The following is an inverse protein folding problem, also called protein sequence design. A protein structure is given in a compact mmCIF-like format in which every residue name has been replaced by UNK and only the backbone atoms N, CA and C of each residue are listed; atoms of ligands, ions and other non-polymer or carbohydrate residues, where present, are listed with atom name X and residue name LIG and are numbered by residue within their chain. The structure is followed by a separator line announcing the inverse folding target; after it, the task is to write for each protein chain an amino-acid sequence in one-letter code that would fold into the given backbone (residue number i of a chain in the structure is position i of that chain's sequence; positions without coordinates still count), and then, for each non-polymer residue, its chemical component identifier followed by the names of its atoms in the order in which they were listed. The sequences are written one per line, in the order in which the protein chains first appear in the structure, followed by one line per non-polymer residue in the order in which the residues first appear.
data_IF_728432693289
#
_entry.id   IF_728432693289
#
_cell.length_a   1.000
_cell.length_b   1.000
_cell.length_c   1.000
_cell.angle_alpha   90.00
_cell.angle_beta   90.00
_cell.angle_gamma   90.00
#
_symmetry.space_group_name_H-M   'P 1'
#
loop_
_entity.id
_entity.type
_entity.pdbx_description
1 polymer ?
#
# COMPACT_ATOMS: atom_id res chain seq x y z
N UNK A 1 -11.56 -9.76 -1.89
CA UNK A 1 -10.52 -10.78 -1.00
C UNK A 1 -10.00 -11.57 -2.60
N UNK A 2 -8.54 -12.10 -1.85
CA UNK A 2 -8.16 -12.76 -3.05
C UNK A 2 -8.63 -14.44 -3.08
N UNK A 3 -8.25 -14.83 -4.21
CA UNK A 3 -8.62 -16.40 -4.62
C UNK A 3 -7.84 -17.04 -4.67
N UNK A 4 -7.88 -18.24 -3.74
CA UNK A 4 -6.92 -19.58 -3.82
C UNK A 4 -6.99 -20.22 -5.41
N UNK A 5 -6.13 -20.53 -5.75
CA UNK A 5 -6.33 -21.58 -7.14
C UNK A 5 -5.08 -22.25 -7.45
N UNK A 6 -4.98 -23.71 -7.03
CA UNK A 6 -4.42 -24.45 -7.32
C UNK A 6 -3.43 -24.46 -8.48
N UNK A 7 -2.38 -24.45 -8.19
CA UNK A 7 -1.77 -23.82 -9.68
C UNK A 7 -1.14 -24.53 -10.30
N UNK A 8 -1.84 -26.02 -10.03
CA UNK A 8 -1.59 -27.12 -11.24
C UNK A 8 -2.98 -27.21 -12.69
N UNK A 9 -3.63 -27.64 -11.51
CA UNK A 9 -5.04 -27.47 -11.62
C UNK A 9 -5.69 -26.53 -12.42
N UNK A 10 -5.80 -25.59 -12.37
CA UNK A 10 -5.99 -23.80 -12.60
C UNK A 10 -7.40 -24.02 -11.59
N UNK A 11 -7.86 -24.84 -11.05
CA UNK A 11 -9.30 -24.90 -10.27
C UNK A 11 -8.97 -23.83 -9.12
N UNK A 12 -10.23 -22.88 -8.84
CA UNK A 12 -10.60 -22.11 -7.74
C UNK A 12 -10.98 -23.41 -6.82
N UNK A 13 -9.71 -23.11 -5.56
CA UNK A 13 -10.66 -23.39 -4.39
C UNK A 13 -11.32 -22.70 -3.24
N UNK A 14 -11.31 -21.44 -2.88
CA UNK A 14 -11.54 -20.58 -1.72
C UNK A 14 -11.41 -19.14 -2.01
N UNK A 15 -11.80 -18.89 -1.29
CA UNK A 15 -11.36 -17.05 -1.18
C UNK A 15 -10.85 -16.91 -0.19
N UNK A 16 -9.76 -16.48 -0.29
CA UNK A 16 -8.39 -16.52 0.55
C UNK A 16 -8.69 -15.83 1.62
N UNK A 17 -8.71 -16.21 3.25
CA UNK A 17 -8.60 -15.39 3.90
C UNK A 17 -7.95 -15.42 5.06
N UNK A 18 -7.36 -14.68 6.20
CA UNK A 18 -6.78 -15.03 6.97
C UNK A 18 -7.52 -14.80 8.46
N UNK A 19 -8.56 -15.38 8.85
CA UNK A 19 -9.15 -16.09 9.67
C UNK A 19 -9.91 -14.62 10.99
N UNK A 20 -10.31 -14.06 9.53
CA UNK A 20 -10.72 -12.38 10.52
C UNK A 20 -9.70 -11.23 10.96
N UNK A 21 -8.79 -11.88 10.63
CA UNK A 21 -7.39 -10.83 11.32
C UNK A 21 -7.30 -9.18 10.14
N UNK A 22 -7.46 -9.80 8.74
CA UNK A 22 -7.33 -8.94 7.75
C UNK A 22 -8.94 -8.74 7.45
N UNK A 23 -9.47 -7.19 7.39
CA UNK A 23 -11.00 -6.97 7.28
C UNK A 23 -10.71 -5.87 5.98
N UNK A 24 -10.06 -5.69 5.48
CA UNK A 24 -10.01 -4.44 3.99
C UNK A 24 -9.95 -5.16 2.64
N UNK A 25 -10.01 -4.66 1.87
CA UNK A 25 -9.84 -4.48 0.00
C UNK A 25 -8.84 -5.57 0.42
N UNK A 26 -8.20 -6.07 -0.24
CA UNK A 26 -7.09 -6.69 -0.26
C UNK A 26 -5.90 -6.28 -2.41
N UNK A 27 -5.09 -5.54 -1.54
CA UNK A 27 -4.35 -4.99 -2.86
C UNK A 27 -3.91 -6.33 -4.18
N UNK A 28 -4.58 -5.78 -5.33
CA UNK A 28 -3.65 -6.89 -6.36
C UNK A 28 -2.16 -6.98 -6.41
N UNK A 29 -1.49 -5.71 -6.27
CA UNK A 29 0.06 -5.77 -5.73
C UNK A 29 0.74 -5.72 -4.49
N UNK A 30 0.50 -6.96 -4.27
CA UNK A 30 1.26 -7.29 -2.66
C UNK A 30 2.72 -8.05 -3.06
N UNK A 31 3.21 -7.37 -2.06
CA UNK A 31 4.71 -7.53 -2.08
C UNK A 31 5.32 -8.27 -1.26
N UNK A 32 6.33 -9.37 -1.75
CA UNK A 32 6.67 -10.49 -0.66
C UNK A 32 8.44 -9.65 -0.16
N UNK A 33 8.62 -9.80 0.53
CA UNK A 33 9.44 -9.24 1.69
C UNK A 33 11.28 -9.93 0.83
N UNK A 34 12.30 -9.19 0.40
CA UNK A 34 13.21 -10.25 0.15
C UNK A 34 13.98 -11.30 0.48
N UNK A 35 13.94 -10.68 2.03
CA UNK A 35 14.58 -11.71 3.13
C UNK A 35 13.78 -12.13 3.80
N UNK A 36 12.46 -11.83 4.73
CA UNK A 36 11.78 -12.48 5.69
C UNK A 36 11.13 -13.54 4.91
N UNK A 37 10.40 -12.82 3.72
CA UNK A 37 9.34 -13.59 2.94
C UNK A 37 7.89 -13.34 3.12
N UNK A 38 7.72 -12.51 4.36
CA UNK A 38 6.37 -12.23 5.04
C UNK A 38 6.00 -11.20 3.38
N UNK A 39 4.63 -11.22 3.33
CA UNK A 39 3.82 -10.71 2.34
C UNK A 39 3.32 -9.04 2.77
N UNK A 40 3.72 -8.21 2.26
CA UNK A 40 3.49 -6.95 2.34
C UNK A 40 1.81 -6.93 2.23
N UNK A 41 0.97 -6.13 2.13
CA UNK A 41 -0.36 -6.23 1.50
C UNK A 41 -0.73 -4.53 1.73
N UNK A 42 -2.13 -3.80 0.86
CA UNK A 42 -2.16 -2.65 1.06
C UNK A 42 -4.12 -2.59 1.30
N UNK A 43 -4.84 -2.14 1.77
CA UNK A 43 -6.23 -1.76 1.62
C UNK A 43 -6.65 -0.42 1.15
N UNK A 44 -7.70 -0.32 0.62
CA UNK A 44 -7.73 0.84 0.34
C UNK A 44 -9.49 0.53 0.25
N UNK A 45 -9.69 1.86 0.71
CA UNK A 45 -11.68 1.43 0.65
C UNK A 45 -12.01 3.49 1.17
N UNK A 46 -13.03 3.59 -0.11
CA UNK A 46 -13.44 5.13 0.03
C UNK A 46 -14.07 6.01 1.47
N UNK A 47 -13.84 4.73 2.07
CA UNK A 47 -14.70 5.57 3.72
C UNK A 47 -13.12 5.35 4.83
N UNK A 48 -13.40 6.07 5.99
CA UNK A 48 -11.91 5.65 7.13
C UNK A 48 -12.01 4.41 7.61
N UNK A 49 -10.92 3.88 7.85
CA UNK A 49 -9.68 4.33 7.40
C UNK A 49 -9.12 4.23 6.18
N UNK A 50 -9.02 4.60 5.13
CA UNK A 50 -8.45 5.28 3.87
C UNK A 50 -7.34 4.29 3.49
N UNK A 51 -6.72 4.50 3.90
CA UNK A 51 -5.68 3.02 3.52
C UNK A 51 -4.95 2.27 4.95
N UNK A 52 -4.86 1.61 4.75
CA UNK A 52 -4.19 0.21 5.91
C UNK A 52 -3.29 -0.54 5.27
N UNK A 53 -1.88 -0.27 5.64
CA UNK A 53 -0.87 -1.50 5.31
C UNK A 53 -1.19 -2.55 5.88
N UNK A 54 -0.74 -4.04 5.84
CA UNK A 54 -0.52 -5.40 6.22
C UNK A 54 0.59 -5.38 5.78
N UNK A 55 1.01 -6.65 7.28
CA UNK A 55 1.91 -7.50 7.02
C UNK A 55 1.37 -9.29 7.15
N UNK A 56 2.03 -10.27 5.77
CA UNK A 56 1.45 -11.62 6.90
C UNK A 56 2.82 -12.17 6.85
N UNK A 57 3.09 -13.14 7.50
CA UNK A 57 3.72 -14.21 7.83
C UNK A 57 4.05 -14.70 6.49
N UNK A 58 5.67 -15.39 6.50
CA UNK A 58 6.09 -16.05 5.08
C UNK A 58 5.30 -17.18 4.48
N UNK A 59 4.43 -17.89 6.12
CA UNK A 59 3.77 -18.85 5.79
C UNK A 59 2.26 -18.82 5.15
N UNK A 60 1.82 -17.25 5.28
CA UNK A 60 0.60 -17.14 4.84
C UNK A 60 -0.57 -16.85 5.55
N UNK A 61 0.09 -17.43 7.27
CA UNK A 61 -0.93 -17.82 7.86
C UNK A 61 -1.59 -16.65 9.18
N UNK A 62 -0.24 -15.63 9.67
CA UNK A 62 -0.64 -14.71 10.41
C UNK A 62 -0.43 -13.53 9.93
N UNK A 63 -1.45 -12.46 10.40
CA UNK A 63 -0.94 -10.93 10.16
C UNK A 63 -0.49 -10.20 11.37
N UNK A 64 0.97 -9.81 11.00
CA UNK A 64 2.53 -9.43 11.86
C UNK A 64 2.30 -8.20 12.25
N UNK A 65 1.73 -7.86 11.46
CA UNK A 65 1.29 -5.94 11.40
C UNK A 65 0.26 -5.40 10.73
N UNK A 66 -0.34 -4.93 11.08
CA UNK A 66 -1.10 -4.05 10.68
C UNK A 66 -1.70 -2.17 10.90
N UNK A 67 -1.73 -1.67 10.12
CA UNK A 67 -1.47 -0.03 10.79
C UNK A 67 -2.77 0.59 10.17
N UNK A 68 -3.17 1.38 10.09
CA UNK A 68 -4.05 2.75 9.47
C UNK A 68 -2.82 3.73 9.05
N UNK A 69 -3.00 3.95 7.70
CA UNK A 69 -2.26 5.48 7.70
C UNK A 69 -2.81 6.29 7.95
N UNK A 70 -4.19 6.44 8.08
CA UNK A 70 -4.82 7.79 9.06
C UNK A 70 -4.37 9.07 7.55
N UNK A 71 -4.69 8.68 6.14
CA UNK A 71 -4.62 9.78 5.46
C UNK A 71 -6.04 10.60 5.41
N UNK A 72 -5.82 11.53 4.72
CA UNK A 72 -6.88 12.45 5.01
C UNK A 72 -7.67 12.73 4.05
N UNK A 73 -7.64 11.96 3.21
CA UNK A 73 -8.16 11.67 1.82
C UNK A 73 -8.44 10.01 1.06
N UNK A 74 -8.84 9.19 0.19
CA UNK A 74 -8.64 7.99 0.02
C UNK A 74 -8.15 7.85 -1.54
N UNK A 75 -6.76 8.54 -1.42
CA UNK A 75 -5.84 8.36 -2.72
C UNK A 75 -6.15 7.02 -3.55
N UNK A 76 -6.03 7.12 -4.54
CA UNK A 76 -5.80 5.58 -5.46
C UNK A 76 -4.63 4.59 -5.32
N UNK A 77 -4.07 4.54 -3.63
CA UNK A 77 -2.52 4.12 -3.85
C UNK A 77 -2.80 2.85 -4.68
N UNK A 78 -2.73 2.50 -6.29
CA UNK A 78 -2.80 1.32 -6.44
C UNK A 78 -1.87 0.36 -6.30
N UNK A 79 -0.65 0.27 -5.21
CA UNK A 79 0.14 -0.06 -5.65
C UNK A 79 1.40 0.22 -4.37
N UNK A 80 2.03 -0.79 -3.68
CA UNK A 80 3.02 -0.07 -2.39
C UNK A 80 4.62 -0.92 -3.21
N UNK A 81 5.27 0.17 -2.86
CA UNK A 81 6.55 -0.18 -2.58
C UNK A 81 7.07 -0.57 -1.38
N UNK A 82 8.20 -1.94 -1.44
CA UNK A 82 8.37 -2.34 -0.26
C UNK A 82 10.45 -2.74 -0.59
N UNK A 83 11.22 -2.10 0.68
CA UNK A 83 12.40 -2.48 0.77
C UNK A 83 12.71 -3.35 1.90
N UNK A 84 13.83 -3.33 2.16
CA UNK A 84 14.53 -4.58 2.91
C UNK A 84 13.74 -3.85 4.43
N UNK A 85 13.81 -2.47 4.67
CA UNK A 85 13.68 -1.79 5.83
C UNK A 85 12.08 -1.10 6.32
N UNK A 86 11.52 -0.72 4.93
CA UNK A 86 10.38 0.35 4.66
C UNK A 86 9.53 -0.45 3.81
N UNK A 87 8.14 0.24 4.11
CA UNK A 87 6.88 0.39 3.16
C UNK A 87 6.81 2.14 2.60
N UNK A 88 6.54 2.01 0.90
CA UNK A 88 6.32 3.12 0.66
C UNK A 88 5.19 3.17 0.05
N UNK A 89 4.26 4.68 0.46
CA UNK A 89 3.25 5.01 0.09
C UNK A 89 3.29 5.57 -0.50
N UNK A 90 2.04 6.01 -1.63
CA UNK A 90 1.86 7.06 -2.43
C UNK A 90 0.80 7.76 -1.97
N UNK A 91 0.76 9.01 -2.25
CA UNK A 91 -0.54 9.55 -1.47
C UNK A 91 -0.87 10.79 -2.77
N UNK A 92 -1.15 10.22 -3.77
CA UNK A 92 -0.96 11.11 -5.03
C UNK A 92 -2.61 11.56 -5.65
N UNK A 93 -2.39 13.08 -5.99
CA UNK A 93 -3.99 13.80 -6.07
C UNK A 93 -5.08 12.82 -7.53
N UNK A 94 -4.87 11.64 -7.38
CA UNK A 94 -6.02 10.80 -8.03
C UNK A 94 -6.48 10.08 -6.85
N UNK A 95 -7.68 10.44 -6.64
CA UNK A 95 -8.59 10.13 -5.01
C UNK A 95 -9.93 9.28 -5.50
N UNK A 96 -10.53 8.81 -4.93
CA UNK A 96 -12.11 8.17 -4.72
C UNK A 96 -12.56 9.10 -3.81
N UNK A 97 -13.96 9.22 -4.28
CA UNK A 97 -14.45 10.27 -3.28
C UNK A 97 -16.08 9.82 -3.76
N UNK A 98 -16.81 8.90 -2.62
CA UNK A 98 -18.29 8.92 -2.55
C UNK A 98 -19.76 9.98 -2.68
N UNK A 99 -18.89 11.08 -2.20
CA UNK A 99 -19.60 12.30 -1.68
C UNK A 99 -19.79 13.23 -3.30
N UNK A 100 -18.50 12.60 -3.76
CA UNK A 100 -18.39 13.81 -5.09
C UNK A 100 -19.12 12.43 -5.81
N UNK A 101 -19.38 11.16 -6.05
CA UNK A 101 -20.19 10.50 -7.29
C UNK A 101 -21.81 10.64 -6.80
N UNK A 102 -22.17 10.87 -4.73
CA UNK A 102 -23.37 11.17 -5.07
C UNK A 102 -24.21 12.68 -5.47
N UNK A 103 -23.12 13.51 -5.62
CA UNK A 103 -23.42 14.59 -5.90
C UNK A 103 -23.64 14.75 -7.64
N UNK A 104 -23.54 13.27 -8.64
CA UNK A 104 -23.71 13.27 -9.58
C UNK A 104 -22.05 13.08 -10.53
N UNK A 105 -20.75 13.51 -9.63
CA UNK A 105 -19.49 13.49 -10.23
C UNK A 105 -19.34 12.29 -10.38
N UNK A 106 -17.91 12.13 -10.69
CA UNK A 106 -16.52 11.05 -11.43
C UNK A 106 -16.29 10.37 -9.59
N UNK A 107 -16.48 9.21 -9.18
CA UNK A 107 -16.11 8.66 -8.11
C UNK A 107 -14.52 8.48 -8.50
N UNK A 108 -13.98 8.66 -9.23
CA UNK A 108 -12.49 8.58 -9.58
C UNK A 108 -11.76 9.69 -10.10
N UNK A 109 -11.04 10.90 -9.55
CA UNK A 109 -10.66 12.38 -9.82
C UNK A 109 -9.45 12.53 -10.19
N UNK A 110 -8.71 12.96 -11.08
CA UNK A 110 -7.44 13.59 -10.80
C UNK A 110 -7.24 15.82 -10.34
N UNK A 111 -7.06 15.30 -9.73
CA UNK A 111 -6.77 16.93 -9.33
C UNK A 111 -5.37 17.92 -9.46
N UNK A 112 -4.74 18.43 -10.34
CA UNK A 112 -3.87 18.91 -10.69
C UNK A 112 -2.84 19.82 -9.76
N UNK A 113 -3.90 20.50 -8.83
CA UNK A 113 -3.60 21.34 -7.90
C UNK A 113 -3.57 21.00 -6.61
N UNK A 114 -3.89 19.79 -6.28
CA UNK A 114 -3.84 18.89 -4.78
C UNK A 114 -2.66 18.60 -4.80
N UNK A 115 -2.15 18.15 -3.66
CA UNK A 115 -0.71 17.64 -3.25
C UNK A 115 -0.44 16.17 -3.38
N UNK A 116 0.69 16.08 -3.75
CA UNK A 116 1.10 14.51 -4.15
C UNK A 116 2.87 14.52 -3.35
N UNK A 117 2.53 13.34 -2.55
CA UNK A 117 3.77 13.16 -1.46
C UNK A 117 3.83 11.31 -1.42
N UNK A 118 5.07 10.38 -1.37
CA UNK A 118 5.62 9.90 -0.66
C UNK A 118 5.69 9.96 0.69
N UNK A 119 5.11 8.89 1.22
CA UNK A 119 5.37 8.12 2.29
C UNK A 119 6.89 6.79 2.43
N UNK A 120 7.60 7.37 3.07
CA UNK A 120 8.46 6.33 3.58
C UNK A 120 8.33 5.69 5.14
N UNK A 121 7.81 4.53 5.34
CA UNK A 121 7.18 3.94 6.35
C UNK A 121 8.22 2.95 7.29
N UNK A 122 9.26 2.87 8.29
CA UNK A 122 9.16 1.53 8.60
C UNK A 122 8.11 0.59 8.53
N UNK A 123 9.13 -0.79 8.10
CA UNK A 123 8.46 -1.89 7.81
C UNK A 123 7.00 -2.01 8.98
N UNK A 124 7.56 -2.02 10.40
CA UNK A 124 6.70 -2.67 11.65
C UNK A 124 6.21 -1.24 12.32
N UNK A 125 6.32 0.02 11.41
CA UNK A 125 5.98 1.35 11.86
C UNK A 125 4.76 1.54 11.97
N UNK A 126 4.32 2.59 12.77
CA UNK A 126 3.00 3.43 12.75
C UNK A 126 2.42 4.36 11.62
N UNK A 127 1.69 5.34 11.46
CA UNK A 127 1.08 6.38 11.00
C UNK A 127 1.96 7.46 11.29
N UNK A 128 2.91 7.78 12.10
CA UNK A 128 3.37 8.96 13.06
C UNK A 128 4.84 8.76 12.80
N UNK A 129 5.42 7.26 12.17
CA UNK A 129 6.79 6.74 12.04
C UNK A 129 6.82 7.37 10.51
N UNK A 130 5.68 8.06 9.48
CA UNK A 130 5.91 7.84 8.47
C UNK A 130 6.52 9.23 8.05
N UNK A 131 7.50 9.37 7.14
CA UNK A 131 8.13 10.35 6.65
C UNK A 131 7.64 10.95 5.34
N UNK A 132 7.05 11.79 5.64
CA UNK A 132 6.46 12.54 4.16
C UNK A 132 7.39 13.12 3.19
N UNK A 133 7.78 13.25 1.80
CA UNK A 133 8.29 13.63 1.29
C UNK A 133 7.00 14.58 -0.17
N UNK A 134 7.40 15.72 -0.15
CA UNK A 134 6.20 16.26 -1.50
C UNK A 134 6.88 16.19 -2.70
N UNK A 135 6.23 15.77 -3.47
CA UNK A 135 6.75 15.59 -5.14
C UNK A 135 5.75 16.44 -5.96
N UNK A 136 5.86 16.64 -6.91
CA UNK A 136 5.23 17.49 -8.70
C UNK A 136 3.79 16.64 -8.32
N UNK A 137 2.72 16.74 -8.89
CA UNK A 137 1.46 16.07 -8.91
C UNK A 137 1.83 15.24 -10.48
N UNK A 138 1.27 13.77 -10.29
CA UNK A 138 1.22 12.89 -11.19
C UNK A 138 0.42 11.75 -10.89
N UNK A 139 0.37 11.24 -11.53
CA UNK A 139 -0.51 9.69 -11.74
C UNK A 139 0.73 8.46 -11.57
N UNK A 140 1.06 7.70 -10.59
CA UNK A 140 1.94 6.15 -10.98
C UNK A 140 0.68 5.94 -10.20
N UNK A 141 0.92 4.22 -11.11
CA UNK A 141 0.00 2.84 -10.53
C UNK A 141 0.89 2.19 -10.49
N UNK A 142 1.78 2.13 -11.16
CA UNK A 142 2.97 0.73 -10.89
C UNK A 142 4.00 1.11 -10.30
N UNK A 143 4.92 0.77 -9.67
CA UNK A 143 6.16 0.57 -8.89
C UNK A 143 7.12 -0.75 -9.47
N UNK A 144 7.73 -0.63 -10.39
CA UNK A 144 8.46 -1.59 -11.17
C UNK A 144 9.59 -2.14 -9.74
N UNK A 145 10.16 -1.09 -9.14
CA UNK A 145 11.17 -1.62 -8.01
C UNK A 145 11.15 -0.79 -6.53
N UNK A 146 11.58 -0.82 -5.37
CA UNK A 146 11.84 0.12 -4.35
C UNK A 146 12.85 -0.46 -3.50
N UNK A 147 13.95 -0.02 -3.78
CA UNK A 147 15.78 -0.71 -2.77
C UNK A 147 16.22 0.79 -1.98
N UNK A 148 16.32 0.32 -0.85
CA UNK A 148 17.53 1.44 -0.35
C UNK A 148 18.69 1.36 -0.57
N UNK A 149 19.26 2.46 -0.86
CA UNK A 149 21.05 2.69 -0.80
C UNK A 149 21.35 3.54 0.60
N UNK A 150 22.47 3.07 0.73
CA UNK A 150 22.82 3.36 2.12
C UNK A 150 22.71 2.78 3.09
N UNK A 151 23.53 2.59 3.88
CA UNK A 151 24.00 1.31 5.63
C UNK A 151 23.80 2.72 6.91
N UNK A 152 23.50 3.37 6.64
CA UNK A 152 23.20 3.98 8.17
C UNK A 152 22.19 3.67 8.64
N UNK A 153 22.80 3.69 10.19
CA UNK A 153 21.88 3.33 11.41
C UNK A 153 20.66 4.43 11.62
N UNK A 154 20.91 5.85 10.93
CA UNK A 154 19.70 6.40 10.63
C UNK A 154 18.38 6.05 10.04
N UNK A 155 17.22 6.74 10.77
CA UNK A 155 15.82 5.49 10.11
C UNK A 155 15.37 5.80 9.30
N UNK A 156 16.52 6.05 8.00
CA UNK A 156 15.60 6.40 7.01
C UNK A 156 16.57 6.37 5.55
N UNK A 157 16.94 5.95 4.35
CA UNK A 157 17.86 5.29 3.88
C UNK A 157 18.31 6.99 2.65
N UNK A 158 19.58 7.26 2.63
CA UNK A 158 19.99 8.60 1.95
C UNK A 158 19.30 8.52 0.37
N UNK A 159 19.05 7.08 -0.46
CA UNK A 159 18.17 6.91 -1.48
C UNK A 159 17.42 6.19 -1.28
N UNK A 160 16.11 6.56 -2.01
CA UNK A 160 14.66 5.58 -2.42
C UNK A 160 14.74 5.85 -3.73
N UNK A 161 15.00 4.75 -4.75
CA UNK A 161 14.63 4.49 -5.91
C UNK A 161 13.54 3.84 -6.60
N UNK A 162 12.28 4.76 -7.31
CA UNK A 162 11.50 4.31 -7.40
C UNK A 162 11.48 4.12 -9.00
N UNK A 163 11.18 3.06 -9.52
CA UNK A 163 10.50 3.01 -10.84
C UNK A 163 9.60 2.87 -11.38
N UNK A 164 8.64 3.83 -12.04
CA UNK A 164 7.41 3.89 -11.91
C UNK A 164 7.04 3.99 -13.62
#
# INVERSE_FOLDING_TARGET
MPQEIDILSLKTLKNWDLSADWNRPFTSHPKKAPITGELVTLGVEPIKPYAVVGIISADGKKLVHKVDIKLNRCSLCHDIGVTQRYNVIMDFPLTIDLNRLLRGGQLIKYDKKDYARIGVMPRYGDANSVKWFQVEPNCTFHIINSFEDGNEASCYPEKLVLFG
#
